data_IF_823737274601
#
_entry.id   IF_823737274601
#
_cell.length_a   1.000
_cell.length_b   1.000
_cell.length_c   1.000
_cell.angle_alpha   90.00
_cell.angle_beta   90.00
_cell.angle_gamma   90.00
#
_symmetry.space_group_name_H-M   'P 1'
#
loop_
_entity.id
_entity.type
_entity.pdbx_description
1 polymer ?
#
# COMPACT_ATOMS: atom_id res chain seq x y z
N UNK A 1 -20.72 5.28 0.60
CA UNK A 1 -20.25 6.86 1.94
C UNK A 1 -19.62 6.09 3.23
N UNK A 2 -18.23 6.33 3.59
CA UNK A 2 -17.78 6.23 4.91
C UNK A 2 -18.67 7.15 5.36
N UNK A 3 -19.09 6.71 6.84
CA UNK A 3 -19.79 7.40 7.34
C UNK A 3 -19.23 8.91 7.63
N UNK A 4 -20.12 9.54 7.60
CA UNK A 4 -19.77 11.08 8.20
C UNK A 4 -18.36 11.33 9.39
N UNK A 5 -17.95 11.40 9.59
CA UNK A 5 -16.36 11.12 10.85
C UNK A 5 -15.59 9.80 11.03
N UNK A 6 -16.01 9.01 10.45
CA UNK A 6 -15.44 7.78 10.44
C UNK A 6 -13.57 8.31 9.75
N UNK A 7 -12.66 8.26 9.98
CA UNK A 7 -11.46 7.81 9.76
C UNK A 7 -10.77 6.85 9.03
N UNK A 8 -11.48 5.89 9.37
CA UNK A 8 -10.97 4.26 8.98
C UNK A 8 -12.34 3.59 8.14
N UNK A 9 -12.03 3.23 7.23
CA UNK A 9 -13.44 2.33 6.40
C UNK A 9 -13.35 1.18 7.05
N UNK A 10 -14.47 0.36 6.72
CA UNK A 10 -14.31 -1.26 7.17
C UNK A 10 -13.33 -1.91 5.58
N UNK A 11 -13.22 -3.17 5.74
CA UNK A 11 -12.04 -4.13 4.91
C UNK A 11 -13.26 -4.17 3.40
N UNK A 12 -13.02 -3.84 2.19
CA UNK A 12 -14.08 -3.83 0.98
C UNK A 12 -12.66 -4.50 -0.03
N UNK A 13 -13.92 -4.51 -0.98
CA UNK A 13 -13.43 -4.67 -2.41
C UNK A 13 -12.67 -3.57 -2.97
N UNK A 14 -11.60 -3.37 -3.59
CA UNK A 14 -11.11 -2.57 -4.80
C UNK A 14 -12.25 -1.17 -4.83
N UNK A 15 -13.05 -2.40 -5.87
CA UNK A 15 -14.10 -1.76 -6.79
C UNK A 15 -15.24 -0.91 -6.06
N UNK A 16 -15.50 -1.15 -4.63
CA UNK A 16 -16.46 -0.20 -3.52
C UNK A 16 -15.48 1.04 -2.84
N UNK A 17 -14.01 0.11 -2.60
CA UNK A 17 -13.53 1.54 -2.03
C UNK A 17 -12.74 3.00 -3.11
N UNK A 18 -12.77 2.33 -4.21
CA UNK A 18 -12.48 3.56 -5.43
C UNK A 18 -13.57 4.43 -5.40
N UNK A 19 -14.74 3.96 -4.84
CA UNK A 19 -16.43 5.22 -4.61
C UNK A 19 -16.03 6.36 -4.10
N UNK A 20 -15.40 5.58 -2.87
CA UNK A 20 -15.05 6.65 -1.77
C UNK A 20 -14.07 7.64 -1.16
N UNK A 21 -13.04 7.20 -2.21
CA UNK A 21 -11.58 7.63 -2.34
C UNK A 21 -11.79 9.18 -2.70
N UNK A 22 -11.00 9.80 -1.67
CA UNK A 22 -10.39 11.34 -2.43
C UNK A 22 -9.09 11.28 -2.27
N UNK A 23 -8.99 12.38 -2.94
CA UNK A 23 -7.30 12.41 -3.40
C UNK A 23 -6.79 13.10 -2.09
N UNK A 24 -5.29 12.03 -1.61
CA UNK A 24 -4.80 12.20 -0.18
C UNK A 24 -5.20 11.49 0.53
N UNK A 25 -5.84 10.32 0.49
CA UNK A 25 -6.45 9.27 1.40
C UNK A 25 -5.72 8.24 1.27
N UNK A 26 -5.20 7.64 2.36
CA UNK A 26 -4.25 6.79 2.75
C UNK A 26 -4.89 5.00 2.47
N UNK A 27 -4.29 4.52 1.90
CA UNK A 27 -5.02 3.04 1.69
C UNK A 27 -4.38 2.03 2.07
N UNK A 28 -4.80 1.08 3.27
CA UNK A 28 -4.34 -0.18 3.70
C UNK A 28 -4.52 -1.20 2.89
N UNK A 29 -3.70 -2.09 2.57
CA UNK A 29 -4.12 -3.49 1.39
C UNK A 29 -3.97 -4.40 2.66
N UNK A 30 -4.53 -5.44 3.03
CA UNK A 30 -4.34 -6.59 3.93
C UNK A 30 -4.02 -7.61 3.04
N UNK A 31 -2.41 -8.12 3.03
CA UNK A 31 -2.21 -9.43 2.42
C UNK A 31 -2.36 -10.57 3.53
N UNK A 32 -2.99 -11.32 2.76
CA UNK A 32 -3.93 -12.85 3.15
C UNK A 32 -2.91 -14.07 2.74
N UNK A 33 -2.34 -14.90 3.15
CA UNK A 33 -2.04 -15.91 2.65
C UNK A 33 -2.16 -17.63 3.92
N UNK A 34 -2.33 -18.64 2.86
CA UNK A 34 -2.61 -19.55 3.87
C UNK A 34 -1.65 -20.73 4.27
N UNK A 35 -1.60 -19.82 5.73
CA UNK A 35 -0.57 -20.80 7.12
C UNK A 35 -1.19 -21.58 7.45
N UNK A 36 -0.59 -22.90 7.43
CA UNK A 36 -1.25 -24.41 7.96
C UNK A 36 -2.94 -24.15 7.66
N UNK A 37 -3.06 -24.19 6.25
CA UNK A 37 -4.50 -24.23 6.09
C UNK A 37 -5.67 -23.22 6.64
N UNK A 38 -5.14 -22.05 7.20
CA UNK A 38 -6.03 -21.16 7.90
C UNK A 38 -5.53 -19.69 6.75
N UNK A 39 -6.40 -19.16 6.39
CA UNK A 39 -5.98 -17.47 5.99
C UNK A 39 -5.73 -16.63 7.44
N UNK A 40 -4.26 -16.44 7.25
CA UNK A 40 -3.46 -15.22 8.17
C UNK A 40 -3.14 -13.84 7.44
N UNK A 41 -3.04 -12.84 8.15
CA UNK A 41 -2.41 -11.91 7.55
C UNK A 41 -1.37 -11.89 7.51
N UNK A 42 -0.54 -11.58 6.48
CA UNK A 42 1.40 -11.64 6.63
C UNK A 42 2.00 -10.41 6.57
N UNK A 43 1.38 -9.12 5.83
CA UNK A 43 1.32 -7.94 5.83
C UNK A 43 0.72 -7.11 5.24
N UNK A 44 0.86 -5.89 5.78
CA UNK A 44 -0.43 -4.60 5.48
C UNK A 44 0.53 -3.66 4.89
N UNK A 45 0.09 -3.79 3.56
CA UNK A 45 0.86 -2.54 2.28
C UNK A 45 -0.19 -0.88 2.69
N UNK A 46 0.73 -0.36 2.28
CA UNK A 46 0.23 0.83 2.23
C UNK A 46 0.44 1.98 1.09
N UNK A 47 -0.20 2.66 0.21
CA UNK A 47 -0.69 3.47 -0.72
C UNK A 47 -1.00 4.87 0.09
N UNK A 48 -0.58 6.24 -1.13
CA UNK A 48 -1.63 7.02 -1.11
C UNK A 48 -1.78 7.35 -1.74
N UNK A 49 -3.53 7.38 -2.24
CA UNK A 49 -4.62 7.37 -3.22
C UNK A 49 -4.16 9.21 -3.94
N UNK A 50 -3.66 9.21 -5.32
CA UNK A 50 -3.25 10.48 -5.47
C UNK A 50 -4.66 11.06 -6.65
N UNK A 51 -5.37 10.34 -7.16
CA UNK A 51 -6.89 10.82 -8.02
C UNK A 51 -7.00 9.77 -9.29
N UNK A 52 -7.41 10.01 -10.22
CA UNK A 52 -7.66 9.29 -11.25
C UNK A 52 -6.96 10.07 -12.52
N UNK A 53 -6.31 9.37 -13.16
CA UNK A 53 -5.87 9.44 -14.36
C UNK A 53 -6.31 8.66 -15.68
N UNK A 54 -6.91 9.86 -16.51
CA UNK A 54 -7.73 8.57 -18.04
C UNK A 54 -8.93 7.57 -17.41
N UNK A 55 -9.07 8.01 -16.13
CA UNK A 55 -10.53 7.13 -15.48
C UNK A 55 -10.21 5.91 -14.89
N UNK A 56 -8.65 5.63 -14.64
CA UNK A 56 -7.85 4.78 -13.89
C UNK A 56 -7.38 5.35 -12.67
N UNK A 57 -7.99 4.77 -11.42
CA UNK A 57 -7.45 5.44 -9.84
C UNK A 57 -6.13 4.82 -10.08
N UNK A 58 -5.05 5.72 -9.32
CA UNK A 58 -3.73 5.57 -9.15
C UNK A 58 -3.39 6.09 -8.17
N UNK A 59 -2.26 5.19 -7.01
CA UNK A 59 -2.43 5.11 -5.90
C UNK A 59 -0.77 5.27 -5.93
N UNK A 60 0.15 6.23 -4.84
CA UNK A 60 1.70 5.96 -4.92
C UNK A 60 1.74 5.30 -3.53
N UNK A 61 2.86 4.49 -3.51
CA UNK A 61 3.28 3.46 -2.66
C UNK A 61 4.70 3.31 -2.96
N UNK A 62 5.34 2.45 -1.94
CA UNK A 62 6.60 1.82 -1.49
C UNK A 62 7.02 0.55 -1.91
N UNK A 63 7.17 0.15 -2.90
CA UNK A 63 7.40 -1.43 -3.90
C UNK A 63 8.94 -1.76 -3.65
N UNK A 64 8.96 -2.77 -4.11
CA UNK A 64 10.27 -3.45 -3.57
C UNK A 64 10.51 -4.22 -4.90
N UNK A 65 11.56 -4.29 -5.13
CA UNK A 65 12.75 -4.63 -6.46
C UNK A 65 12.96 -6.03 -5.75
N UNK A 66 12.31 -7.50 -5.75
CA UNK A 66 12.84 -8.74 -5.24
C UNK A 66 11.48 -9.34 -5.52
N UNK A 67 11.28 -9.29 -7.17
CA UNK A 67 10.34 -10.46 -7.30
C UNK A 67 8.74 -11.13 -6.80
N UNK A 68 8.81 -10.68 -5.39
CA UNK A 68 7.41 -11.50 -5.09
C UNK A 68 6.28 -10.13 -4.59
N UNK A 69 5.28 -9.35 -5.13
CA UNK A 69 4.46 -9.35 -5.03
C UNK A 69 3.51 -9.60 -6.73
N UNK A 70 3.90 -11.05 -6.86
CA UNK A 70 2.75 -11.73 -7.81
C UNK A 70 2.28 -12.96 -6.64
N UNK A 71 0.91 -12.17 -6.05
CA UNK A 71 0.51 -13.48 -5.22
C UNK A 71 -0.52 -13.53 -7.01
N UNK A 72 -0.15 -14.41 -7.56
CA UNK A 72 -0.31 -15.33 -8.28
C UNK A 72 -1.84 -15.48 -8.87
N UNK A 73 -2.00 -14.56 -9.81
CA UNK A 73 -3.49 -15.49 -10.17
C UNK A 73 -4.00 -14.85 -11.83
N UNK A 74 -3.15 -15.88 -12.47
CA UNK A 74 -3.51 -16.21 -14.03
C UNK A 74 -2.41 -16.10 -15.17
N UNK A 75 -1.75 -17.24 -15.44
CA UNK A 75 -1.24 -17.88 -16.13
C UNK A 75 0.40 -17.00 -16.68
N UNK A 76 1.24 -17.68 -16.65
CA UNK A 76 2.23 -16.92 -17.55
C UNK A 76 3.75 -17.32 -17.04
N UNK A 77 4.50 -18.18 -17.34
CA UNK A 77 6.18 -18.37 -16.78
C UNK A 77 6.87 -17.25 -15.52
N UNK A 78 6.72 -18.72 -14.87
CA UNK A 78 8.32 -18.69 -13.71
C UNK A 78 8.47 -18.57 -12.52
N UNK A 79 8.14 -19.00 -11.49
CA UNK A 79 8.41 -18.30 -10.00
C UNK A 79 8.16 -19.34 -9.05
N UNK A 80 8.22 -20.42 -9.02
CA UNK A 80 8.00 -21.44 -8.18
C UNK A 80 8.39 -20.69 -6.35
N UNK A 81 7.48 -20.91 -5.56
CA UNK A 81 7.86 -20.58 -4.50
C UNK A 81 8.62 -22.24 -3.59
N UNK A 82 9.84 -22.25 -4.06
CA UNK A 82 10.77 -23.26 -3.04
C UNK A 82 10.96 -23.24 -1.62
N UNK A 83 9.93 -23.58 -0.88
CA UNK A 83 9.74 -23.75 0.22
C UNK A 83 10.62 -24.94 0.43
N UNK A 84 11.95 -24.63 0.23
CA UNK A 84 12.83 -25.94 0.69
C UNK A 84 14.28 -25.74 1.07
N UNK A 85 14.12 -25.68 2.77
CA UNK A 85 15.67 -25.63 3.05
C UNK A 85 16.55 -24.46 3.29
N UNK A 86 17.91 -24.32 3.88
CA UNK A 86 18.95 -23.52 3.82
C UNK A 86 18.40 -21.82 4.21
N UNK A 87 18.51 -21.83 5.58
CA UNK A 87 19.69 -20.14 6.02
C UNK A 87 20.58 -19.61 4.85
N UNK A 88 19.55 -18.80 4.22
CA UNK A 88 20.63 -17.30 3.60
C UNK A 88 19.87 -16.26 3.15
N UNK A 89 20.24 -15.54 4.38
CA UNK A 89 20.20 -13.94 3.48
C UNK A 89 19.37 -13.42 3.21
N UNK A 90 18.75 -12.25 3.85
CA UNK A 90 18.34 -10.93 3.55
C UNK A 90 18.99 -9.84 2.88
N UNK A 91 18.34 -10.69 1.42
CA UNK A 91 18.53 -9.79 0.51
C UNK A 91 17.93 -8.68 1.13
N UNK A 92 18.71 -7.84 1.26
CA UNK A 92 18.33 -6.17 1.00
C UNK A 92 17.41 -5.98 -0.25
N UNK A 93 16.40 -5.86 -0.99
CA UNK A 93 15.60 -5.69 -2.11
C UNK A 93 15.37 -4.08 -1.79
N UNK A 94 15.65 -3.61 -2.86
CA UNK A 94 15.86 -2.21 -2.82
C UNK A 94 14.17 -1.28 -2.74
N UNK A 95 13.77 -0.94 -2.22
CA UNK A 95 12.81 -0.69 -1.75
C UNK A 95 12.29 0.90 -2.74
N UNK A 96 11.43 0.88 -3.46
CA UNK A 96 11.18 2.32 -4.33
C UNK A 96 9.87 2.90 -4.44
N UNK A 97 9.84 4.02 -4.44
CA UNK A 97 8.39 4.63 -4.12
C UNK A 97 7.96 4.49 -5.59
N UNK A 98 6.99 4.02 -6.06
CA UNK A 98 6.50 4.13 -7.40
C UNK A 98 4.93 3.99 -7.76
N UNK A 99 4.27 4.81 -8.98
CA UNK A 99 3.20 5.37 -8.97
C UNK A 99 2.41 3.92 -10.31
N UNK A 100 1.50 3.05 -9.59
CA UNK A 100 0.60 1.84 -10.08
C UNK A 100 -0.93 1.88 -10.02
N UNK A 101 -1.56 1.11 -11.13
CA UNK A 101 -3.35 1.56 -11.22
C UNK A 101 -3.29 0.64 -9.35
N UNK A 102 -4.11 1.38 -8.77
CA UNK A 102 -4.62 1.07 -7.72
C UNK A 102 -5.42 -0.72 -7.70
N UNK A 103 -6.16 -1.16 -8.89
CA UNK A 103 -6.29 -2.29 -8.92
C UNK A 103 -4.96 -3.06 -9.22
N UNK A 104 -4.05 -2.96 -9.67
CA UNK A 104 -2.61 -3.91 -9.93
C UNK A 104 -2.45 -4.20 -8.34
N UNK A 105 -2.15 -2.89 -7.47
CA UNK A 105 -1.72 -3.02 -6.51
C UNK A 105 -2.21 -3.50 -5.82
N UNK A 106 -3.67 -3.63 -5.63
CA UNK A 106 -4.89 -4.51 -4.73
C UNK A 106 -4.28 -5.97 -5.08
N UNK A 107 -5.00 -6.22 -6.50
CA UNK A 107 -4.93 -7.38 -7.12
C UNK A 107 -6.04 -7.99 -6.49
N UNK A 108 -6.34 -9.43 -5.21
CA UNK A 108 -7.78 -9.69 -5.13
C UNK A 108 -7.68 -9.51 -3.28
N UNK A 109 -6.55 -8.68 -2.61
CA UNK A 109 -6.49 -8.05 -1.59
C UNK A 109 -7.86 -6.78 -1.43
N UNK A 110 -8.33 -7.42 -0.05
CA UNK A 110 -9.08 -6.67 0.74
C UNK A 110 -8.47 -5.30 0.84
N UNK A 111 -9.53 -3.76 0.90
CA UNK A 111 -8.47 -2.44 0.85
C UNK A 111 -9.17 -1.80 1.66
N UNK A 112 -8.61 -0.81 2.64
CA UNK A 112 -9.75 -0.23 3.24
C UNK A 112 -9.21 1.33 3.54
N UNK A 113 -9.82 2.67 3.51
CA UNK A 113 -9.47 3.99 3.56
C UNK A 113 -9.05 3.76 5.41
N UNK A 114 -7.63 4.28 5.34
CA UNK A 114 -7.31 4.54 6.68
C UNK A 114 -6.80 6.13 6.81
N UNK A 115 -7.57 6.60 7.40
CA UNK A 115 -6.66 8.16 7.91
C UNK A 115 -6.69 8.57 9.52
N UNK A 116 -6.93 7.29 10.15
CA UNK A 116 -7.21 7.14 11.26
C UNK A 116 -5.98 8.08 12.13
N UNK A 117 -4.95 8.65 12.05
CA UNK A 117 -3.84 9.91 12.54
C UNK A 117 -4.90 10.86 12.79
N UNK A 118 -5.83 11.16 11.35
CA UNK A 118 -6.68 12.95 11.27
C UNK A 118 -6.94 12.90 13.12
N UNK A 119 -7.28 11.96 13.54
CA UNK A 119 -7.85 11.96 15.18
C UNK A 119 -6.71 13.30 15.79
N UNK A 120 -5.90 12.70 15.65
CA UNK A 120 -4.61 13.21 17.00
C UNK A 120 -4.09 14.15 16.03
N UNK A 121 -3.75 14.19 13.85
CA UNK A 121 -2.90 15.03 13.68
C UNK A 121 -3.40 15.77 12.60
N UNK A 122 -3.28 17.06 12.28
CA UNK A 122 -3.95 17.79 11.26
C UNK A 122 -3.14 17.16 10.02
N UNK A 123 -4.08 16.84 8.77
CA UNK A 123 -3.71 16.47 7.97
C UNK A 123 -3.53 17.40 7.02
N UNK A 124 -2.12 17.86 5.79
CA UNK A 124 -1.98 18.59 4.70
C UNK A 124 -3.15 18.80 4.07
N UNK A 125 -3.54 20.06 3.37
CA UNK A 125 -4.49 19.47 2.13
C UNK A 125 -3.98 18.29 0.62
N UNK A 126 -5.24 17.70 0.62
CA UNK A 126 -5.33 17.22 -0.80
C UNK A 126 -3.98 16.89 -1.51
N UNK A 127 -4.43 18.64 -1.37
CA UNK A 127 -2.81 18.70 -2.68
C UNK A 127 -2.05 18.56 -2.75
N UNK A 128 -1.36 18.94 -1.46
CA UNK A 128 0.00 19.37 -1.09
C UNK A 128 0.81 17.71 -0.68
N UNK A 129 -0.71 16.77 0.09
CA UNK A 129 -0.11 15.06 0.34
C UNK A 129 0.49 14.44 -0.92
N UNK A 130 -0.59 14.92 -2.20
CA UNK A 130 -0.10 14.15 -3.41
C UNK A 130 1.19 14.92 -3.92
N UNK A 131 1.64 16.13 -3.30
CA UNK A 131 2.85 16.74 -4.20
C UNK A 131 3.93 16.35 -3.14
N UNK A 132 4.23 15.70 -2.14
CA UNK A 132 4.61 15.25 -1.40
C UNK A 132 4.94 13.36 -1.73
N UNK A 133 3.43 13.03 -2.16
CA UNK A 133 3.78 11.53 -2.90
C UNK A 133 5.22 11.83 -3.58
N UNK A 134 4.32 12.31 -4.81
CA UNK A 134 4.86 12.42 -6.13
C UNK A 134 6.42 12.60 -6.22
N UNK A 135 6.79 13.73 -5.03
CA UNK A 135 7.86 14.34 -5.07
C UNK A 135 9.07 12.53 -4.27
N UNK A 136 8.97 11.81 -4.16
CA UNK A 136 9.39 10.96 -3.72
C UNK A 136 9.55 9.31 -4.81
N UNK A 137 8.41 9.71 -6.41
CA UNK A 137 8.44 9.08 -6.95
C UNK A 137 10.25 8.31 -7.46
N UNK A 138 10.44 6.84 -7.36
CA UNK A 138 12.23 7.21 -8.03
C UNK A 138 12.82 6.77 -6.32
N UNK A 139 12.20 7.24 -5.51
CA UNK A 139 13.52 7.38 -4.46
C UNK A 139 13.17 5.32 -3.97
N UNK A 140 14.95 5.53 -4.02
CA UNK A 140 15.19 4.22 -3.21
C UNK A 140 15.62 3.83 -2.25
N UNK A 141 15.43 3.40 -1.23
CA UNK A 141 15.14 3.32 0.20
C UNK A 141 15.95 1.74 0.20
N UNK A 142 16.74 1.62 1.11
CA UNK A 142 17.65 0.38 1.53
C UNK A 142 17.14 -1.02 2.84
N UNK A 143 16.17 -0.19 3.46
CA UNK A 143 15.36 -0.84 4.26
C UNK A 143 13.88 -1.26 4.14
N UNK A 144 13.98 -2.36 5.08
CA UNK A 144 12.82 -3.64 5.07
C UNK A 144 11.25 -2.99 4.93
N UNK A 145 11.12 -3.31 4.04
CA UNK A 145 9.22 -2.96 4.16
C UNK A 145 8.00 -2.69 4.92
N UNK A 146 8.14 -3.13 6.08
CA UNK A 146 7.22 -3.68 7.12
C UNK A 146 7.03 -1.96 7.20
N UNK A 147 7.69 -1.39 8.26
CA UNK A 147 7.74 -0.11 8.96
C UNK A 147 7.30 1.23 7.85
N UNK A 148 8.60 0.66 6.77
CA UNK A 148 8.69 2.06 5.88
C UNK A 148 7.37 2.31 5.05
N UNK A 149 6.92 1.64 4.62
CA UNK A 149 5.59 1.76 3.69
C UNK A 149 4.61 2.95 4.33
N UNK A 150 4.29 2.29 5.46
CA UNK A 150 3.11 3.22 6.46
C UNK A 150 3.82 4.58 7.11
N UNK A 151 5.16 4.35 7.55
CA UNK A 151 5.81 5.97 7.55
C UNK A 151 6.04 6.79 6.01
N UNK A 152 5.96 6.26 5.36
CA UNK A 152 5.85 6.97 3.85
C UNK A 152 4.47 7.65 3.59
N UNK A 153 3.43 7.15 3.97
CA UNK A 153 2.20 7.54 3.45
C UNK A 153 1.97 8.58 4.75
N UNK A 154 2.44 8.43 6.29
CA UNK A 154 2.62 9.21 7.38
C UNK A 154 2.96 10.15 6.92
N UNK A 155 4.51 10.55 6.42
CA UNK A 155 5.51 11.17 5.81
C UNK A 155 4.50 12.29 4.68
N UNK A 156 3.46 11.49 4.19
CA UNK A 156 3.12 12.48 2.51
C UNK A 156 1.73 13.05 3.51
N UNK A 157 0.88 12.84 4.22
CA UNK A 157 0.08 12.99 4.93
C UNK A 157 0.43 14.52 5.91
N UNK A 158 0.75 14.38 6.71
CA UNK A 158 1.43 15.05 8.37
C UNK A 158 2.58 15.34 8.26
N UNK A 159 3.26 15.16 7.11
CA UNK A 159 4.85 15.75 7.80
C UNK A 159 5.90 14.54 8.86
N UNK A 160 5.71 13.58 9.37
CA UNK A 160 6.14 12.90 10.22
C UNK A 160 5.84 11.28 10.26
N UNK A 161 7.18 10.93 10.32
CA UNK A 161 7.50 9.20 10.35
C UNK A 161 7.21 8.62 11.22
N UNK A 162 6.03 8.24 11.94
CA UNK A 162 5.24 7.55 13.02
C UNK A 162 4.81 6.35 11.87
N UNK A 163 5.27 5.35 12.63
CA UNK A 163 3.96 4.30 12.40
C UNK A 163 3.57 4.17 13.97
N UNK A 164 2.12 3.47 13.74
CA UNK A 164 0.67 3.32 15.20
C UNK A 164 1.32 1.74 15.62
#
# INVERSE_FOLDING_TARGET
MTAAGQLVSEWMLPEKVVKLLQRGDLLEFRRVAPIRGAPRNIYDHWAVYIGQFENEPLVIHLSGNGEDFATSSGIGSGGLLSLSGSSNILKSGKAEVRCDPLFDVAGQSLVRINNGLDANHRPFPPTIVVDRALLQLGARNYNLFLNNCEHFVNWCRYGIRISS
#
